data_IF_683259382108
#
_entry.id   IF_683259382108
#
_cell.length_a   1.000
_cell.length_b   1.000
_cell.length_c   1.000
_cell.angle_alpha   90.00
_cell.angle_beta   90.00
_cell.angle_gamma   90.00
#
_symmetry.space_group_name_H-M   'P 1'
#
loop_
_entity.id
_entity.type
_entity.pdbx_description
1 polymer ?
#
# COMPACT_ATOMS: atom_id res chain seq x y z
N UNK A 1 9.80 34.58 -16.86
CA UNK A 1 8.78 35.69 -16.71
C UNK A 1 8.44 36.06 -15.95
N UNK A 2 7.95 37.11 -16.08
CA UNK A 2 7.64 38.49 -14.70
C UNK A 2 6.78 37.60 -13.49
N UNK A 3 5.90 36.77 -13.61
CA UNK A 3 5.22 36.07 -13.41
C UNK A 3 5.71 34.81 -11.87
N UNK A 4 7.02 34.23 -12.82
CA UNK A 4 7.61 33.30 -11.51
C UNK A 4 8.46 33.76 -10.47
N UNK A 5 8.85 34.96 -10.34
CA UNK A 5 9.31 36.01 -9.40
C UNK A 5 8.78 36.56 -8.43
N UNK A 6 7.38 37.21 -8.94
CA UNK A 6 6.47 37.44 -8.20
C UNK A 6 5.94 36.03 -7.26
N UNK A 7 5.61 35.18 -7.82
CA UNK A 7 5.50 33.79 -7.02
C UNK A 7 6.19 33.33 -5.82
N UNK A 8 7.68 34.09 -6.33
CA UNK A 8 8.80 33.33 -5.40
C UNK A 8 8.95 34.92 -4.45
N UNK A 9 8.82 35.57 -4.95
CA UNK A 9 8.97 36.53 -3.73
C UNK A 9 8.06 36.67 -2.82
N UNK A 10 6.36 36.25 -3.51
CA UNK A 10 5.22 36.56 -2.69
C UNK A 10 5.02 35.24 -1.15
N UNK A 11 5.66 33.91 -1.53
CA UNK A 11 5.80 32.80 -1.30
C UNK A 11 4.21 32.29 -1.36
N UNK A 12 4.11 32.61 -2.64
CA UNK A 12 2.79 32.08 -3.26
C UNK A 12 2.82 30.56 -3.32
N UNK A 13 2.13 29.76 -2.50
CA UNK A 13 2.06 28.27 -2.66
C UNK A 13 0.74 27.98 -3.31
N UNK A 14 0.66 27.22 -4.29
CA UNK A 14 -0.79 27.19 -5.54
C UNK A 14 -1.50 25.90 -4.22
N UNK A 15 -2.78 26.44 -4.29
CA UNK A 15 -3.84 25.41 -3.11
C UNK A 15 -3.79 24.39 -3.95
N UNK A 16 -3.61 23.26 -3.36
CA UNK A 16 -3.49 22.07 -3.85
C UNK A 16 -5.12 21.52 -3.80
N UNK A 17 -5.97 22.27 -3.01
CA UNK A 17 -7.41 21.84 -2.72
C UNK A 17 -8.05 22.41 -4.37
N UNK A 18 -7.62 23.67 -4.20
CA UNK A 18 -8.16 24.18 -5.69
C UNK A 18 -7.51 23.37 -6.89
N UNK A 19 -6.39 23.38 -6.89
CA UNK A 19 -6.40 22.26 -8.06
C UNK A 19 -6.64 20.91 -7.73
N UNK A 20 -7.13 20.76 -7.07
CA UNK A 20 -7.98 18.84 -6.95
C UNK A 20 -8.73 18.75 -7.38
N UNK A 21 -9.94 19.99 -6.83
CA UNK A 21 -11.35 20.52 -7.55
C UNK A 21 -11.40 20.24 -8.84
N UNK A 22 -10.47 20.87 -9.35
CA UNK A 22 -10.44 21.29 -10.99
C UNK A 22 -10.25 20.01 -11.49
N UNK A 23 -8.99 19.86 -11.09
CA UNK A 23 -8.64 18.29 -11.97
C UNK A 23 -8.84 16.86 -11.37
N UNK A 24 -9.96 17.19 -10.32
CA UNK A 24 -10.45 15.59 -9.77
C UNK A 24 -9.64 14.28 -9.19
N UNK A 25 -8.05 15.06 -8.84
CA UNK A 25 -6.96 14.12 -9.13
C UNK A 25 -6.06 14.88 -7.43
N UNK A 26 -6.17 14.27 -6.40
CA UNK A 26 -4.91 15.09 -5.27
C UNK A 26 -3.56 14.76 -5.47
N UNK A 27 -3.21 13.80 -6.45
CA UNK A 27 -1.62 13.43 -6.66
C UNK A 27 -1.81 13.03 -4.82
N UNK A 28 -2.31 11.93 -4.16
CA UNK A 28 -2.03 11.09 -3.03
C UNK A 28 -2.55 9.58 -3.17
N UNK A 29 -1.22 8.37 -2.68
CA UNK A 29 -1.92 7.10 -2.91
C UNK A 29 -2.23 7.11 -1.20
N UNK A 30 -2.71 5.80 -0.98
CA UNK A 30 -2.55 5.33 0.47
C UNK A 30 -1.88 4.21 0.63
N UNK A 31 -1.37 4.14 1.68
CA UNK A 31 -0.42 2.70 1.51
C UNK A 31 -1.06 2.05 3.02
N UNK A 32 -1.37 0.95 3.25
CA UNK A 32 -2.16 0.34 4.27
C UNK A 32 -0.97 -0.68 4.76
N UNK A 33 0.05 -0.75 5.75
CA UNK A 33 0.90 -2.07 6.28
C UNK A 33 0.26 -2.58 7.23
N UNK A 34 0.71 -3.86 7.44
CA UNK A 34 0.90 -4.74 8.40
C UNK A 34 1.48 -4.20 9.88
N UNK A 35 2.36 -3.88 9.40
CA UNK A 35 3.33 -3.63 10.99
C UNK A 35 4.70 -2.70 10.46
N UNK A 36 4.35 -1.88 10.68
CA UNK A 36 5.64 -1.15 10.89
C UNK A 36 6.82 -0.77 11.57
N UNK A 37 6.99 -1.92 12.52
CA UNK A 37 8.31 -2.52 13.36
C UNK A 37 9.24 -3.71 12.27
N UNK A 38 8.02 -4.63 11.15
CA UNK A 38 8.57 -5.60 10.77
C UNK A 38 9.32 -4.47 9.05
N UNK A 39 11.26 -4.80 9.03
CA UNK A 39 11.98 -4.29 8.01
C UNK A 39 10.92 -4.51 6.95
N UNK A 40 10.63 -5.84 6.59
CA UNK A 40 10.01 -5.53 5.37
C UNK A 40 9.24 -4.88 4.63
N UNK A 41 7.99 -4.35 5.51
CA UNK A 41 7.12 -2.82 5.05
C UNK A 41 8.16 -1.63 5.48
N UNK A 42 8.40 -1.38 6.29
CA UNK A 42 9.74 -0.27 6.07
C UNK A 42 10.31 -0.16 4.64
N UNK A 43 10.71 -1.26 4.08
CA UNK A 43 11.51 -1.04 3.38
C UNK A 43 10.24 -1.26 2.14
N UNK A 44 9.52 -1.93 1.88
CA UNK A 44 7.98 -1.35 0.89
C UNK A 44 7.62 -0.20 0.53
N UNK A 45 7.78 0.43 2.20
CA UNK A 45 7.08 1.86 1.81
C UNK A 45 8.22 2.38 1.49
N UNK A 46 9.33 2.84 2.02
CA UNK A 46 10.47 3.49 1.01
C UNK A 46 10.20 3.27 -0.38
N UNK A 47 10.21 1.86 -0.69
CA UNK A 47 10.26 1.74 -2.35
C UNK A 47 9.01 2.86 -3.06
N UNK A 48 7.65 2.40 -2.09
CA UNK A 48 6.67 2.82 -2.91
C UNK A 48 6.80 4.27 -2.83
N UNK A 49 6.89 5.11 -1.85
CA UNK A 49 7.51 6.49 -1.89
C UNK A 49 8.43 6.74 -2.88
N UNK A 50 9.19 6.16 -3.05
CA UNK A 50 10.24 6.38 -4.16
C UNK A 50 9.72 7.07 -5.51
N UNK A 51 9.08 5.51 -5.82
CA UNK A 51 8.47 5.48 -7.18
C UNK A 51 7.26 6.45 -7.52
N UNK A 52 6.56 6.52 -6.23
CA UNK A 52 5.26 7.62 -5.92
C UNK A 52 5.75 8.84 -6.33
N UNK A 53 6.64 9.18 -5.64
CA UNK A 53 7.25 10.75 -5.65
C UNK A 53 8.07 11.02 -6.94
N UNK A 54 8.52 10.20 -7.72
CA UNK A 54 8.89 10.22 -9.30
C UNK A 54 7.74 10.51 -10.10
N UNK A 55 6.69 10.22 -10.23
CA UNK A 55 5.40 10.59 -10.63
C UNK A 55 5.01 11.57 -9.89
N UNK A 56 5.12 11.89 -9.20
CA UNK A 56 4.50 13.37 -8.60
C UNK A 56 3.49 13.22 -7.33
N UNK A 57 3.08 11.92 -7.28
CA UNK A 57 2.31 11.60 -5.85
C UNK A 57 3.09 11.81 -4.54
N UNK A 58 1.90 12.14 -3.23
CA UNK A 58 2.71 11.76 -2.33
C UNK A 58 2.12 10.42 -1.32
N UNK A 59 2.64 9.68 -0.94
CA UNK A 59 1.93 8.92 -0.29
C UNK A 59 1.82 9.08 1.56
N UNK A 60 0.73 8.59 1.78
CA UNK A 60 0.15 8.49 3.31
C UNK A 60 -0.12 7.01 3.67
N UNK A 61 0.79 6.82 4.59
CA UNK A 61 0.92 5.64 5.39
C UNK A 61 0.01 5.30 6.87
N UNK A 62 -0.88 4.40 6.31
CA UNK A 62 -1.57 3.53 7.40
C UNK A 62 -0.97 2.60 8.43
N UNK A 63 -0.60 2.38 9.76
CA UNK A 63 -0.29 0.71 9.97
C UNK A 63 -1.28 -0.06 11.14
N UNK A 64 -1.69 -0.62 10.16
CA UNK A 64 -2.79 -1.82 10.99
C UNK A 64 -2.75 -2.56 12.16
N UNK A 65 -1.01 -2.50 12.33
CA UNK A 65 -0.41 -3.46 14.15
C UNK A 65 -1.44 -4.99 13.68
N UNK A 66 -1.47 -5.22 12.32
CA UNK A 66 -2.16 -6.46 12.51
C UNK A 66 -3.46 -7.17 12.50
N UNK A 67 -4.47 -5.49 13.20
CA UNK A 67 -5.83 -5.36 13.69
C UNK A 67 -6.98 -4.78 12.41
N UNK A 68 -7.61 -5.66 12.13
CA UNK A 68 -8.62 -5.87 10.85
C UNK A 68 -9.33 -4.02 11.01
N UNK A 69 -9.90 -4.04 12.55
CA UNK A 69 -10.19 -2.68 12.86
C UNK A 69 -9.53 -1.30 12.72
N UNK A 70 -8.17 -0.91 12.77
CA UNK A 70 -7.37 -0.15 12.46
C UNK A 70 -7.40 -0.06 10.59
N UNK A 71 -6.70 -1.16 10.55
CA UNK A 71 -6.88 -1.17 8.98
C UNK A 71 -7.98 -0.49 8.46
N UNK A 72 -9.46 -0.85 8.73
CA UNK A 72 -11.15 -0.22 8.33
C UNK A 72 -10.77 1.58 8.93
N UNK A 73 -10.31 1.40 10.24
CA UNK A 73 -10.16 3.19 10.39
C UNK A 73 -9.06 4.06 9.41
N UNK A 74 -7.94 3.81 8.97
CA UNK A 74 -7.13 4.00 7.87
C UNK A 74 -7.69 4.13 6.49
N UNK A 75 -8.18 3.17 6.05
CA UNK A 75 -8.88 2.86 4.61
C UNK A 75 -10.03 3.89 4.76
N UNK A 76 -11.26 3.89 5.57
CA UNK A 76 -12.03 4.79 5.37
C UNK A 76 -11.44 6.28 5.52
N UNK A 77 -10.43 6.85 5.98
CA UNK A 77 -10.07 7.68 6.62
C UNK A 77 -9.10 8.64 5.50
N UNK A 78 -8.28 7.93 4.66
CA UNK A 78 -7.94 7.80 3.23
C UNK A 78 -8.76 8.21 2.08
N UNK A 79 -10.08 7.28 2.56
CA UNK A 79 -11.18 7.75 1.46
C UNK A 79 -11.39 8.84 1.00
N UNK A 80 -11.82 9.34 2.51
CA UNK A 80 -12.40 10.56 3.04
C UNK A 80 -11.17 11.59 2.73
N UNK A 81 -10.20 11.32 2.71
CA UNK A 81 -9.15 12.49 2.04
C UNK A 81 -9.25 12.65 0.55
N UNK A 82 -9.71 11.80 -0.33
CA UNK A 82 -10.08 11.38 -1.62
C UNK A 82 -8.50 11.29 -1.94
N UNK A 83 -8.25 10.24 -1.84
CA UNK A 83 -6.90 9.72 -2.56
C UNK A 83 -6.99 8.84 -3.87
N UNK A 84 -6.45 8.76 -4.28
CA UNK A 84 -6.20 8.56 -6.02
C UNK A 84 -6.17 7.13 -6.10
N UNK A 85 -5.28 6.19 -5.24
CA UNK A 85 -5.55 4.78 -5.18
C UNK A 85 -4.70 4.49 -3.84
N UNK A 86 -4.94 2.88 -3.74
CA UNK A 86 -4.70 2.46 -2.84
C UNK A 86 -4.02 1.15 -2.52
N UNK A 87 -2.87 1.23 -1.85
CA UNK A 87 -2.25 0.46 -1.47
C UNK A 87 -2.25 -0.77 -0.08
N UNK A 88 -2.55 -2.23 -0.28
CA UNK A 88 -3.03 -2.38 1.15
C UNK A 88 -2.26 -3.89 1.35
N UNK A 89 -1.59 -3.56 2.47
CA UNK A 89 -1.48 -5.25 3.07
C UNK A 89 -2.22 -5.83 3.94
N UNK A 90 -3.50 -6.64 3.67
CA UNK A 90 -4.60 -6.81 4.75
C UNK A 90 -4.14 -7.97 5.30
N UNK A 91 -4.55 -7.36 6.65
CA UNK A 91 -4.63 -7.96 7.81
C UNK A 91 -6.11 -9.15 7.80
N UNK A 92 -5.62 -10.24 8.26
CA UNK A 92 -6.35 -11.51 8.71
C UNK A 92 -8.16 -11.23 8.59
N UNK A 93 -9.08 -12.01 7.79
CA UNK A 93 -10.22 -12.20 7.86
C UNK A 93 -11.29 -11.37 6.95
N UNK A 94 -10.91 -10.51 6.16
CA UNK A 94 -11.69 -9.46 5.03
C UNK A 94 -12.72 -8.98 5.54
N UNK A 95 -12.30 -7.47 6.06
CA UNK A 95 -13.17 -6.52 6.42
C UNK A 95 -14.54 -6.41 5.23
N UNK A 96 -15.72 -6.65 5.31
CA UNK A 96 -17.15 -5.72 5.31
C UNK A 96 -16.27 -4.62 4.22
N UNK A 97 -15.87 -3.74 4.92
CA UNK A 97 -15.37 -2.63 4.39
C UNK A 97 -14.40 -2.89 3.02
N UNK A 98 -13.60 -4.01 3.04
CA UNK A 98 -12.77 -4.09 2.18
C UNK A 98 -13.59 -4.44 0.53
N UNK A 99 -14.91 -4.90 0.77
CA UNK A 99 -15.66 -5.64 -0.43
C UNK A 99 -16.66 -4.17 -1.07
N UNK A 100 -16.76 -3.06 0.16
CA UNK A 100 -17.29 -2.05 -0.35
C UNK A 100 -16.51 -1.18 -1.17
N UNK A 101 -15.54 -1.21 -0.39
CA UNK A 101 -14.46 -0.24 -1.63
C UNK A 101 -13.97 -0.50 -2.50
N UNK A 102 -13.68 -1.83 -2.68
CA UNK A 102 -13.56 -2.37 -4.25
C UNK A 102 -14.79 -2.34 -4.86
N UNK A 103 -15.90 -2.23 -4.57
CA UNK A 103 -17.45 -1.49 -5.45
C UNK A 103 -17.37 -0.27 -5.36
N UNK A 104 -16.63 0.02 -4.43
CA UNK A 104 -16.90 1.86 -4.79
C UNK A 104 -16.07 2.79 -5.86
N UNK A 105 -15.25 1.50 -6.77
CA UNK A 105 -14.30 2.29 -7.96
C UNK A 105 -13.20 2.84 -7.36
N UNK A 106 -12.42 2.84 -6.15
CA UNK A 106 -11.51 3.01 -5.76
C UNK A 106 -10.44 2.48 -5.96
N UNK A 107 -9.37 2.68 -7.20
CA UNK A 107 -8.50 2.05 -7.64
C UNK A 107 -7.20 1.52 -6.27
N UNK A 108 -6.98 0.32 -5.98
CA UNK A 108 -6.84 -0.95 -5.41
C UNK A 108 -5.95 -1.89 -5.95
N UNK A 109 -4.82 -2.02 -5.17
CA UNK A 109 -3.70 -3.47 -5.30
C UNK A 109 -3.66 -3.78 -4.05
N UNK A 110 -3.38 -5.33 -3.69
CA UNK A 110 -3.06 -5.73 -2.55
C UNK A 110 -1.37 -5.85 -2.59
N UNK A 111 -0.98 -6.01 -1.51
CA UNK A 111 0.78 -6.25 -1.47
C UNK A 111 1.34 -7.56 -0.40
N UNK A 112 1.71 -8.12 -0.71
CA UNK A 112 2.23 -9.13 0.30
C UNK A 112 1.07 -10.28 0.20
N UNK A 113 -0.07 -10.12 1.08
CA UNK A 113 -1.21 -10.41 1.28
C UNK A 113 -2.33 -10.62 0.69
N UNK A 114 -3.23 -11.52 0.86
CA UNK A 114 -4.81 -10.94 -0.24
C UNK A 114 -5.98 -11.27 0.67
N UNK A 115 -7.06 -11.24 0.47
CA UNK A 115 -8.34 -11.19 0.67
C UNK A 115 -8.88 -12.76 -0.27
N UNK A 116 -9.59 -13.98 0.15
CA UNK A 116 -9.87 -14.50 -0.80
C UNK A 116 -11.17 -14.47 -1.13
N UNK A 117 -11.93 -14.05 -2.14
CA UNK A 117 -12.88 -13.37 -2.90
C UNK A 117 -13.09 -12.24 -2.94
N UNK A 118 -12.17 -11.90 -2.87
CA UNK A 118 -12.12 -10.04 -3.52
C UNK A 118 -11.24 -10.11 -4.74
N UNK A 119 -11.95 -9.17 -5.89
CA UNK A 119 -11.01 -9.27 -7.16
C UNK A 119 -10.25 -7.67 -7.44
N UNK A 120 -9.22 -8.15 -6.43
CA UNK A 120 -7.76 -6.79 -7.06
C UNK A 120 -6.68 -7.77 -7.01
N UNK A 121 -6.11 -6.81 -8.09
CA UNK A 121 -4.69 -7.09 -8.58
C UNK A 121 -3.77 -7.66 -7.33
N UNK A 122 -3.25 -8.27 -7.11
CA UNK A 122 -2.23 -8.68 -6.44
C UNK A 122 -0.54 -8.80 -6.29
N UNK A 123 0.07 -8.15 -5.65
CA UNK A 123 1.45 -8.07 -6.05
C UNK A 123 2.29 -8.98 -4.58
N UNK A 124 2.88 -10.13 -4.75
CA UNK A 124 3.42 -10.91 -4.05
C UNK A 124 4.74 -12.04 -4.30
N UNK A 125 5.34 -12.27 -3.34
CA UNK A 125 6.77 -12.94 -3.47
C UNK A 125 5.67 -14.59 -3.85
N UNK A 126 6.66 -15.38 -4.46
CA UNK A 126 6.12 -16.93 -4.72
C UNK A 126 6.54 -17.78 -3.49
N UNK A 127 5.82 -18.05 -2.61
CA UNK A 127 6.17 -18.82 -1.53
C UNK A 127 6.12 -19.94 -1.71
N UNK A 128 5.26 -20.18 -2.63
CA UNK A 128 5.20 -21.97 -3.14
C UNK A 128 6.53 -22.42 -4.16
N UNK A 129 7.03 -21.69 -4.79
CA UNK A 129 8.50 -21.68 -5.06
C UNK A 129 9.63 -21.96 -4.34
N UNK A 130 9.58 -20.30 -3.20
CA UNK A 130 10.78 -20.41 -2.39
C UNK A 130 10.70 -21.79 -1.57
N UNK A 131 9.85 -22.27 -1.08
CA UNK A 131 9.37 -23.41 0.22
C UNK A 131 9.98 -24.84 -0.57
N UNK A 132 10.04 -24.54 -2.12
CA UNK A 132 9.84 -26.25 -2.99
C UNK A 132 11.57 -26.17 -3.23
N UNK A 133 12.24 -24.90 -3.15
CA UNK A 133 13.61 -24.67 -3.41
C UNK A 133 14.39 -24.77 -2.53
N UNK A 134 13.85 -24.26 -0.76
CA UNK A 134 14.29 -24.78 0.09
C UNK A 134 14.37 -25.92 0.89
N UNK A 135 13.07 -26.62 0.64
CA UNK A 135 13.32 -28.65 0.63
C UNK A 135 13.91 -28.48 -0.42
N UNK A 136 14.28 -28.69 -1.67
CA UNK A 136 15.16 -29.38 -2.47
C UNK A 136 16.44 -28.80 -1.56
N UNK A 137 16.81 -27.85 -1.55
CA UNK A 137 18.48 -27.33 -0.90
C UNK A 137 18.60 -28.08 0.68
N UNK A 138 17.98 -28.18 0.90
CA UNK A 138 17.93 -29.08 2.12
C UNK A 138 17.84 -30.94 2.14
N UNK A 139 17.30 -31.30 1.04
CA UNK A 139 17.39 -32.68 0.85
C UNK A 139 18.74 -32.66 0.48
N UNK A 140 19.05 -31.89 -0.36
CA UNK A 140 20.56 -31.97 -0.97
C UNK A 140 21.64 -32.02 -0.47
N UNK A 141 21.46 -31.40 0.92
CA UNK A 141 22.26 -31.32 2.44
C UNK A 141 22.24 -32.97 2.81
N UNK A 142 21.13 -33.82 2.45
CA UNK A 142 21.10 -35.24 3.51
C UNK A 142 20.11 -34.88 4.24
N UNK A 143 19.28 -33.90 4.79
CA UNK A 143 18.01 -33.73 5.68
C UNK A 143 17.11 -34.67 4.57
N UNK A 144 16.76 -35.02 5.91
CA UNK A 144 15.51 -36.36 5.35
C UNK A 144 14.10 -36.18 6.70
N UNK A 145 14.44 -35.22 7.67
CA UNK A 145 13.17 -35.26 8.77
C UNK A 145 13.29 -33.59 8.55
N UNK A 146 12.43 -32.93 7.84
CA UNK A 146 11.87 -31.81 7.89
C UNK A 146 10.67 -31.73 8.88
N UNK A 147 11.06 -29.96 9.48
CA UNK A 147 9.48 -29.63 10.28
C UNK A 147 9.68 -28.02 10.14
N UNK A 148 8.13 -27.36 10.13
CA UNK A 148 7.94 -27.06 9.95
C UNK A 148 7.58 -26.36 11.09
N UNK A 149 7.92 -24.30 11.73
CA UNK A 149 7.07 -24.16 12.97
C UNK A 149 5.84 -23.37 12.28
N UNK A 150 4.65 -23.46 12.61
CA UNK A 150 3.99 -22.95 12.00
C UNK A 150 2.89 -21.71 13.09
#
# INVERSE_FOLDING_TARGET
TRVLAAVEALGYRPNAVARSLRTAQTRTLGLVISDVLNPYFTELARFVEEEARALGYSVIIGNADERPELQDHHIRTLIDRRIDGLLVSPADGGSPLMRDVTQGGTPMVFVDRWIPGIDVPVVRADGTGAVKDLVAHLHGLGHRRLAIIA
#
